data_IF_095146001873
#
_entry.id   IF_095146001873
#
_cell.length_a   1.000
_cell.length_b   1.000
_cell.length_c   1.000
_cell.angle_alpha   90.00
_cell.angle_beta   90.00
_cell.angle_gamma   90.00
#
_symmetry.space_group_name_H-M   'P 1'
#
loop_
_entity.id
_entity.type
_entity.pdbx_description
1 polymer ?
#
# COMPACT_ATOMS: atom_id res chain seq x y z
N UNK A 1 -16.10 9.55 -46.60
CA UNK A 1 -16.42 10.33 -44.89
C UNK A 1 -16.18 9.84 -43.82
N UNK A 2 -16.00 9.98 -42.84
CA UNK A 2 -15.27 9.49 -41.91
C UNK A 2 -14.97 8.16 -41.47
N UNK A 3 -13.09 8.06 -41.32
CA UNK A 3 -12.76 6.74 -40.60
C UNK A 3 -13.56 6.99 -38.80
N UNK A 4 -14.41 6.13 -38.41
CA UNK A 4 -14.41 6.28 -36.99
C UNK A 4 -13.43 5.07 -36.30
N UNK A 5 -12.25 6.22 -35.81
CA UNK A 5 -11.42 5.84 -35.31
C UNK A 5 -11.76 5.88 -33.73
N UNK A 6 -12.33 4.60 -33.38
CA UNK A 6 -12.72 4.61 -31.93
C UNK A 6 -11.44 5.00 -30.92
N UNK A 7 -11.56 6.29 -30.34
CA UNK A 7 -10.95 6.85 -29.09
C UNK A 7 -11.42 5.68 -28.27
N UNK A 8 -10.54 5.22 -27.87
CA UNK A 8 -11.18 4.25 -26.41
C UNK A 8 -11.00 4.87 -25.19
N UNK A 9 -12.00 5.76 -24.81
CA UNK A 9 -12.20 6.45 -23.87
C UNK A 9 -11.62 6.33 -22.89
N UNK A 10 -10.38 6.76 -22.21
CA UNK A 10 -9.71 6.29 -20.96
C UNK A 10 -10.49 6.63 -19.89
N UNK A 11 -11.16 5.70 -19.49
CA UNK A 11 -12.13 6.09 -18.44
C UNK A 11 -11.23 6.08 -17.34
N UNK A 12 -11.64 7.05 -15.80
CA UNK A 12 -10.86 7.47 -14.90
C UNK A 12 -10.65 6.42 -14.25
N UNK A 13 -9.41 6.46 -13.68
CA UNK A 13 -9.35 5.51 -12.32
C UNK A 13 -9.65 6.18 -10.97
N UNK A 14 -10.32 5.40 -10.34
CA UNK A 14 -10.60 5.48 -9.45
C UNK A 14 -11.19 4.34 -8.48
N UNK A 15 -10.23 3.62 -8.64
CA UNK A 15 -10.45 1.82 -7.75
C UNK A 15 -9.16 2.15 -6.44
N UNK A 16 -9.78 1.84 -5.35
CA UNK A 16 -8.66 2.38 -4.64
C UNK A 16 -7.30 0.47 -4.56
N UNK A 17 -6.12 1.14 -4.39
CA UNK A 17 -5.51 -0.02 -4.12
C UNK A 17 -5.56 -0.70 -3.27
N UNK A 18 -6.21 -2.17 -3.18
CA UNK A 18 -6.59 -3.59 -2.28
C UNK A 18 -5.38 -3.22 -1.34
N UNK A 19 -4.20 -3.51 -1.93
CA UNK A 19 -3.37 -3.67 -0.56
C UNK A 19 -3.38 -2.76 0.52
N UNK A 20 -3.33 -1.69 0.41
CA UNK A 20 -3.50 -0.41 1.19
C UNK A 20 -4.93 0.08 1.45
N UNK A 21 -5.85 -0.27 1.06
CA UNK A 21 -7.10 0.55 1.08
C UNK A 21 -7.53 1.68 0.61
N UNK A 22 -6.63 1.81 -0.74
CA UNK A 22 -6.62 3.56 -1.19
C UNK A 22 -5.49 4.38 0.16
N UNK A 23 -5.17 4.38 1.13
CA UNK A 23 -4.50 4.91 1.99
C UNK A 23 -2.94 5.37 1.45
N UNK A 24 -2.73 4.71 -0.05
CA UNK A 24 -1.04 4.81 -0.33
C UNK A 24 -0.06 4.16 0.72
N UNK A 25 -0.09 4.09 1.67
CA UNK A 25 0.86 3.72 2.92
C UNK A 25 0.20 1.82 3.19
N UNK A 26 1.00 1.65 3.98
CA UNK A 26 1.22 0.21 5.09
C UNK A 26 1.71 0.46 5.73
N UNK A 27 1.22 -0.06 7.00
CA UNK A 27 1.64 0.35 8.63
C UNK A 27 2.99 -1.16 8.77
N UNK A 28 4.25 -0.18 9.07
CA UNK A 28 5.20 -0.76 9.43
C UNK A 28 5.24 -2.10 10.29
N UNK A 29 5.37 -2.88 9.41
CA UNK A 29 5.36 -4.30 10.34
C UNK A 29 6.53 -4.69 11.58
N UNK A 30 7.56 -4.13 11.16
CA UNK A 30 8.34 -4.15 11.72
C UNK A 30 8.13 -3.62 13.64
N UNK A 31 7.81 -2.22 13.55
CA UNK A 31 7.60 -1.84 14.50
C UNK A 31 5.84 -1.40 15.01
N UNK A 32 5.17 -2.17 14.22
CA UNK A 32 3.37 -2.15 14.10
C UNK A 32 2.73 -0.89 14.39
N UNK A 33 3.29 -0.12 13.29
CA UNK A 33 2.47 1.39 13.33
C UNK A 33 3.30 2.60 14.29
N UNK A 34 4.11 2.07 15.27
CA UNK A 34 4.54 3.09 16.50
C UNK A 34 5.91 3.94 16.20
N UNK A 35 6.58 3.92 15.03
CA UNK A 35 8.00 4.09 14.69
C UNK A 35 9.29 3.96 15.78
N UNK A 36 9.00 3.25 16.43
CA UNK A 36 10.28 2.20 17.61
C UNK A 36 10.09 0.74 17.56
N UNK A 37 11.22 0.20 17.67
CA UNK A 37 11.32 -1.22 17.95
C UNK A 37 11.93 -1.40 19.60
N UNK A 38 11.44 -2.06 20.17
CA UNK A 38 11.93 -2.27 21.65
C UNK A 38 12.04 -3.60 21.80
N UNK A 39 13.22 -3.78 22.61
CA UNK A 39 13.99 -5.15 22.76
C UNK A 39 13.99 -5.34 24.30
N UNK A 40 13.88 -6.07 24.76
CA UNK A 40 13.98 -6.63 26.18
C UNK A 40 15.49 -7.17 26.68
N UNK A 41 16.79 -6.86 26.60
CA UNK A 41 18.01 -7.10 26.97
C UNK A 41 18.13 -8.14 27.81
N UNK A 42 16.89 -8.07 29.13
CA UNK A 42 17.07 -9.05 30.41
C UNK A 42 17.27 -8.04 31.18
N UNK A 43 16.88 -9.01 32.83
CA UNK A 43 16.96 -7.91 33.82
C UNK A 43 15.88 -7.04 34.18
N UNK A 44 14.82 -6.75 33.29
CA UNK A 44 13.88 -6.13 33.46
C UNK A 44 14.33 -4.60 32.34
N UNK A 45 15.35 -4.79 31.84
CA UNK A 45 16.08 -3.88 31.41
C UNK A 45 15.10 -4.02 29.82
N UNK A 46 14.76 -2.88 28.90
CA UNK A 46 14.50 -2.62 27.93
C UNK A 46 15.44 -1.68 27.05
N UNK A 47 15.53 -1.74 25.53
CA UNK A 47 16.18 -0.72 24.95
C UNK A 47 14.63 -0.12 23.84
N UNK A 48 14.80 0.82 23.69
CA UNK A 48 14.10 1.28 22.86
C UNK A 48 14.73 2.69 21.38
N UNK A 49 14.78 1.87 20.14
CA UNK A 49 15.42 2.55 19.52
C UNK A 49 14.11 3.10 18.02
N UNK A 50 14.91 3.78 17.04
CA UNK A 50 13.51 4.42 15.80
C UNK A 50 13.61 3.46 15.17
N UNK A 51 12.67 2.50 14.56
CA UNK A 51 12.69 1.78 13.59
C UNK A 51 13.31 1.86 12.16
N UNK A 52 14.41 1.30 11.72
CA UNK A 52 14.93 1.73 10.59
C UNK A 52 14.64 0.99 9.54
N UNK A 53 13.18 0.33 9.64
CA UNK A 53 13.17 -0.32 8.90
C UNK A 53 11.88 1.29 7.77
N UNK A 54 11.34 1.85 8.98
CA UNK A 54 10.29 2.93 8.74
C UNK A 54 10.96 4.53 8.44
N UNK A 55 12.30 4.31 9.09
CA UNK A 55 12.62 5.37 9.56
C UNK A 55 11.87 6.37 10.35
N UNK A 56 11.26 5.37 11.52
CA UNK A 56 10.25 6.20 12.59
C UNK A 56 8.85 6.35 12.21
N UNK A 57 8.70 6.69 11.07
CA UNK A 57 7.52 6.99 10.30
C UNK A 57 6.43 5.99 10.80
N UNK A 58 6.47 5.04 11.30
CA UNK A 58 5.46 3.96 11.59
C UNK A 58 4.67 3.46 10.24
N UNK A 59 4.82 3.86 9.25
CA UNK A 59 4.62 3.49 7.98
C UNK A 59 5.76 3.35 6.64
N UNK A 60 5.06 2.54 5.60
CA UNK A 60 5.81 2.35 4.39
C UNK A 60 5.13 3.39 2.89
N UNK A 61 5.54 3.49 2.20
CA UNK A 61 5.03 3.73 0.99
C UNK A 61 4.19 2.02 0.31
N UNK A 62 2.94 2.62 0.12
CA UNK A 62 2.35 0.70 -0.55
C UNK A 62 3.50 0.98 -1.82
N UNK A 63 3.94 -0.13 -2.22
CA UNK A 63 4.77 -0.57 -3.19
C UNK A 63 3.79 -0.93 -5.03
N UNK A 64 2.72 -1.33 -4.01
CA UNK A 64 1.66 -1.52 -5.36
C UNK A 64 1.02 -0.21 -5.94
N UNK A 65 0.76 0.56 -5.70
CA UNK A 65 0.12 1.76 -5.91
C UNK A 65 1.45 3.18 -5.90
N UNK A 66 2.69 2.51 -5.27
CA UNK A 66 3.45 3.73 -4.88
C UNK A 66 3.41 4.79 -4.40
N UNK A 67 2.40 5.08 -3.67
CA UNK A 67 1.62 6.06 -2.56
C UNK A 67 0.33 6.74 -3.44
N UNK A 68 -0.05 6.66 -4.48
CA UNK A 68 -1.29 7.27 -5.14
C UNK A 68 -2.31 6.66 -4.70
N UNK A 69 -2.42 5.48 -3.73
CA UNK A 69 -3.96 5.28 -3.42
C UNK A 69 -4.96 4.22 -4.25
N UNK A 70 -4.20 5.10 -5.69
CA UNK A 70 -5.25 4.01 -6.68
C UNK A 70 -4.51 2.52 -6.96
N UNK A 71 -5.57 1.53 -7.26
CA UNK A 71 -5.20 0.44 -8.06
C UNK A 71 -4.23 0.45 -9.19
N UNK A 72 -2.84 -0.11 -9.89
CA UNK A 72 -2.82 0.12 -11.24
C UNK A 72 -3.99 -0.40 -12.03
N UNK A 73 -4.16 -0.42 -12.95
CA UNK A 73 -4.53 -0.64 -14.16
C UNK A 73 -4.38 -2.44 -14.78
N UNK A 74 -3.41 -2.77 -14.64
CA UNK A 74 -3.05 -3.94 -14.64
C UNK A 74 -3.78 -4.93 -13.65
N UNK A 75 -4.24 -4.37 -12.62
CA UNK A 75 -5.17 -4.91 -11.61
C UNK A 75 -6.56 -4.49 -11.34
N UNK A 76 -7.00 -3.66 -12.53
CA UNK A 76 -8.31 -2.52 -12.39
C UNK A 76 -8.56 -4.34 -12.86
N UNK A 77 -10.22 -4.54 -11.71
CA UNK A 77 -11.35 -5.54 -11.41
C UNK A 77 -10.91 -7.01 -12.67
N UNK A 78 -10.46 -7.95 -12.64
CA UNK A 78 -10.69 -9.29 -13.01
C UNK A 78 -11.58 -9.44 -12.30
N UNK A 79 -13.26 -9.54 -12.84
CA UNK A 79 -14.07 -10.28 -11.60
C UNK A 79 -13.65 -11.91 -11.21
N UNK A 80 -13.20 -11.56 -10.28
CA UNK A 80 -13.15 -12.59 -9.45
C UNK A 80 -14.53 -13.45 -9.43
N UNK A 81 -15.38 -13.65 -10.26
CA UNK A 81 -15.91 -14.86 -10.23
C UNK A 81 -15.69 -15.68 -8.53
N UNK A 82 -16.16 -15.47 -7.64
CA UNK A 82 -16.17 -16.56 -6.14
C UNK A 82 -16.75 -17.62 -7.12
N UNK A 83 -15.92 -18.87 -7.53
CA UNK A 83 -15.77 -20.27 -8.21
C UNK A 83 -16.72 -21.53 -7.03
N UNK A 84 -18.23 -20.92 -6.28
CA UNK A 84 -18.37 -21.96 -5.43
C UNK A 84 -18.27 -23.44 -5.67
#
# INVERSE_FOLDING_TARGET
MLKMYVVQAKRDNTQPCFPCSGTGAQSCRFCTGSGNVTVALGGGENEVSRCINCDGAGSLTCTTCQGSGIQPRYLDRREFKDDD
#
